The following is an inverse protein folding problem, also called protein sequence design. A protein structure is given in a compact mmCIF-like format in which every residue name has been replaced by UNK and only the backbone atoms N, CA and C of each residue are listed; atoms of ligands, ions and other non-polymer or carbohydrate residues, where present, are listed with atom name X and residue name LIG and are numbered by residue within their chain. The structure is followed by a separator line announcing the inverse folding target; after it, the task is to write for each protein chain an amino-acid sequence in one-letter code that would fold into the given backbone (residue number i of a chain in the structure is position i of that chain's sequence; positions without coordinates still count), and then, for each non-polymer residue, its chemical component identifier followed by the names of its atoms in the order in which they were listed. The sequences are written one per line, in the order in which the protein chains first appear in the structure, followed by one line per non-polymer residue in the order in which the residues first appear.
data_IF_822726339670
#
_entry.id   IF_822726339670
#
_cell.length_a   1.000
_cell.length_b   1.000
_cell.length_c   1.000
_cell.angle_alpha   90.00
_cell.angle_beta   90.00
_cell.angle_gamma   90.00
#
_symmetry.space_group_name_H-M   'P 1'
#
loop_
_entity.id
_entity.type
_entity.pdbx_description
1 polymer ?
#
# COMPACT_ATOMS: atom_id res chain seq x y z
N UNK A 1 15.75 -3.38 -12.14
CA UNK A 1 14.06 -3.14 -11.81
C UNK A 1 14.14 -4.69 -11.06
N UNK A 2 12.86 -4.19 -10.09
CA UNK A 2 11.95 -5.48 -9.28
C UNK A 2 10.54 -5.05 -9.84
N UNK A 3 10.67 -6.83 -10.04
CA UNK A 3 8.57 -7.09 -10.10
C UNK A 3 8.73 -7.29 -8.61
N UNK A 4 7.17 -6.64 -8.20
CA UNK A 4 6.53 -7.09 -7.03
C UNK A 4 5.29 -7.90 -7.37
N UNK A 5 6.30 -9.42 -6.77
CA UNK A 5 5.11 -10.86 -7.16
C UNK A 5 4.75 -10.69 -5.73
N UNK A 6 3.60 -11.09 -5.00
CA UNK A 6 3.14 -11.48 -3.98
C UNK A 6 4.35 -11.23 -2.89
N UNK A 7 5.06 -10.25 -2.49
CA UNK A 7 6.16 -10.13 -1.10
C UNK A 7 5.05 -10.76 0.01
N UNK A 8 6.27 -11.72 0.28
CA UNK A 8 5.91 -12.61 1.97
C UNK A 8 5.60 -11.39 2.78
N UNK A 9 5.62 -11.89 4.55
CA UNK A 9 4.67 -10.95 5.28
C UNK A 9 5.51 -10.24 5.70
N UNK A 10 6.55 -9.94 5.25
CA UNK A 10 7.47 -8.58 5.67
C UNK A 10 7.79 -7.72 4.17
N UNK A 11 6.68 -6.53 4.23
CA UNK A 11 7.17 -5.50 3.28
C UNK A 11 7.92 -3.59 3.70
N UNK A 12 8.07 -3.04 2.45
CA UNK A 12 8.91 -1.95 2.91
C UNK A 12 7.34 -1.08 3.13
N UNK A 13 5.94 -0.90 3.20
CA UNK A 13 5.04 -0.47 3.86
C UNK A 13 4.98 -1.04 5.12
N UNK A 14 4.73 -2.22 5.82
CA UNK A 14 4.23 -2.68 6.77
C UNK A 14 5.81 -2.39 7.74
N UNK A 15 6.57 -2.38 7.28
CA UNK A 15 8.15 -1.68 8.42
C UNK A 15 7.39 -0.24 8.28
N UNK A 16 7.24 0.43 7.60
CA UNK A 16 6.59 1.89 7.73
C UNK A 16 5.52 2.14 8.60
N UNK A 17 4.59 1.09 8.57
CA UNK A 17 3.49 1.23 9.43
C UNK A 17 3.80 1.17 10.65
N UNK A 18 4.79 0.03 10.86
CA UNK A 18 5.16 -0.64 12.31
C UNK A 18 6.08 0.68 13.16
N UNK A 19 6.80 1.30 12.24
CA UNK A 19 7.85 2.54 12.96
C UNK A 19 7.03 3.67 12.68
N UNK A 20 5.60 4.05 12.89
CA UNK A 20 4.53 4.88 12.43
C UNK A 20 5.02 6.08 13.75
N UNK A 21 5.20 5.42 14.91
CA UNK A 21 5.40 6.46 16.40
C UNK A 21 6.42 6.21 16.41
N UNK A 22 7.78 6.08 16.05
CA UNK A 22 9.11 6.02 15.79
C UNK A 22 9.23 7.04 15.21
N UNK A 23 9.08 7.10 13.47
CA UNK A 23 9.18 8.13 12.47
C UNK A 23 8.64 8.83 12.26
N UNK A 24 8.98 10.09 11.39
CA UNK A 24 7.42 10.74 10.36
C UNK A 24 7.34 9.79 9.57
N UNK A 25 5.28 9.54 9.73
CA UNK A 25 4.98 8.77 9.38
C UNK A 25 3.83 9.90 8.34
N UNK A 26 3.35 9.58 7.37
CA UNK A 26 2.20 9.72 6.59
C UNK A 26 1.63 9.16 6.11
N UNK A 27 0.06 9.33 6.39
CA UNK A 27 -0.93 8.26 6.31
C UNK A 27 -1.15 8.40 5.04
N UNK A 28 -1.35 7.75 3.76
CA UNK A 28 -1.88 7.33 2.42
C UNK A 28 -2.22 6.39 1.87
N UNK A 29 -3.12 6.03 2.94
CA UNK A 29 -4.25 4.53 2.58
C UNK A 29 -5.26 5.03 2.26
N UNK A 30 -5.73 6.43 2.35
CA UNK A 30 -6.81 6.64 2.00
C UNK A 30 -6.88 6.88 -0.13
N UNK A 31 -5.62 6.36 -0.61
CA UNK A 31 -5.06 6.31 -2.06
C UNK A 31 -5.87 4.77 -1.86
N UNK A 32 -6.42 4.31 -1.55
CA UNK A 32 -6.71 2.51 -1.75
C UNK A 32 -8.49 2.61 -1.84
N UNK A 33 -9.29 3.64 -1.29
CA UNK A 33 -10.33 3.85 -1.67
C UNK A 33 -10.87 4.28 -2.70
N UNK A 34 -9.66 5.29 -3.43
CA UNK A 34 -9.54 6.07 -4.76
C UNK A 34 -9.40 4.74 -5.43
N UNK A 35 -8.01 3.90 -5.40
CA UNK A 35 -8.46 2.49 -6.09
C UNK A 35 -9.08 1.63 -6.66
N UNK A 36 -10.28 1.53 -4.82
CA UNK A 36 -11.11 0.52 -5.04
C UNK A 36 -12.22 1.22 -6.18
N UNK A 37 -12.61 2.54 -6.02
CA UNK A 37 -13.44 3.06 -6.81
C UNK A 37 -13.14 2.61 -8.60
N UNK A 38 -11.96 2.17 -8.84
CA UNK A 38 -11.71 2.25 -10.24
C UNK A 38 -12.43 0.64 -10.57
N UNK A 39 -12.14 -0.55 -9.49
CA UNK A 39 -12.61 -2.19 -9.75
C UNK A 39 -14.10 -1.88 -10.77
N UNK A 40 -14.08 -2.71 -11.82
CA UNK A 40 -14.62 -3.27 -12.87
C UNK A 40 -15.32 -1.34 -13.37
N UNK A 41 -14.48 -0.44 -13.66
CA UNK A 41 -14.83 -0.08 -14.74
C UNK A 41 -13.71 -0.15 -15.80
N UNK A 42 -13.94 0.75 -16.80
CA UNK A 42 -13.12 0.96 -18.09
C UNK A 42 -11.71 1.65 -18.21
N UNK A 43 -11.91 2.09 -16.83
CA UNK A 43 -10.49 2.78 -16.32
C UNK A 43 -9.55 2.62 -15.11
N UNK A 44 -9.46 0.98 -14.79
CA UNK A 44 -9.00 0.29 -13.92
C UNK A 44 -7.29 -0.17 -13.79
N UNK A 45 -6.63 0.99 -15.09
CA UNK A 45 -5.31 0.73 -14.65
C UNK A 45 -4.78 1.93 -14.32
N UNK A 46 -4.02 1.89 -13.42
CA UNK A 46 -3.16 2.85 -12.52
C UNK A 46 -1.56 3.19 -12.64
N UNK A 47 -1.61 4.31 -13.43
CA UNK A 47 -0.09 4.45 -13.28
C UNK A 47 0.47 5.13 -12.71
N UNK A 48 1.43 4.54 -11.50
CA UNK A 48 2.02 5.53 -10.78
C UNK A 48 3.22 6.42 -10.82
N UNK A 49 2.97 7.60 -11.64
CA UNK A 49 4.38 8.28 -12.06
C UNK A 49 5.17 9.08 -11.23
N UNK A 50 5.82 8.87 -10.47
CA UNK A 50 6.68 9.36 -9.46
C UNK A 50 8.33 9.56 -9.82
N UNK A 51 9.37 10.37 -9.57
CA UNK A 51 10.62 10.38 -9.93
C UNK A 51 11.63 8.99 -8.96
N UNK A 52 12.57 8.72 -8.87
CA UNK A 52 13.32 7.62 -8.19
C UNK A 52 13.11 7.98 -7.06
N UNK A 53 13.17 7.31 -5.97
CA UNK A 53 12.57 7.21 -4.43
C UNK A 53 11.57 8.01 -3.91
N UNK A 54 10.53 8.57 -4.25
CA UNK A 54 9.61 9.08 -4.17
C UNK A 54 8.09 8.12 -3.75
N UNK A 55 8.82 6.94 -2.65
CA UNK A 55 7.67 5.94 -2.49
C UNK A 55 6.83 5.16 -3.24
N UNK A 56 7.35 5.25 -4.59
CA UNK A 56 6.59 4.30 -5.80
C UNK A 56 5.96 2.51 -5.04
N UNK A 57 7.30 2.22 -4.43
CA UNK A 57 7.20 0.67 -4.32
C UNK A 57 6.51 0.35 -2.82
N UNK A 58 6.21 1.71 -2.04
CA UNK A 58 5.44 1.66 -0.78
C UNK A 58 4.51 1.46 -1.41
N UNK A 59 3.87 2.84 -1.87
CA UNK A 59 2.33 2.23 -2.72
C UNK A 59 2.09 0.99 -3.24
N UNK A 60 2.99 0.66 -4.17
CA UNK A 60 2.32 -1.25 -4.33
C UNK A 60 2.49 -1.90 -2.96
N UNK A 61 3.89 -1.83 -2.17
CA UNK A 61 3.96 -2.90 -1.10
C UNK A 61 2.30 -2.41 -0.29
N UNK A 62 1.60 -0.98 -0.32
CA UNK A 62 0.30 -1.18 0.11
C UNK A 62 -0.87 -1.63 -0.58
N UNK A 63 -0.62 -1.42 -1.59
CA UNK A 63 -1.68 -1.68 -2.35
C UNK A 63 -1.59 -3.71 -2.23
N UNK A 64 -0.47 -3.90 -2.25
CA UNK A 64 -0.38 -5.71 -2.39
C UNK A 64 -0.61 -6.00 -1.17
N UNK A 65 -0.41 -5.31 0.41
CA UNK A 65 -0.80 -6.01 1.25
C UNK A 65 -2.41 -5.61 1.77
N UNK A 66 -3.08 -4.97 1.14
CA UNK A 66 -4.35 -4.51 1.36
C UNK A 66 -4.91 -5.41 0.50
N UNK A 67 -4.82 -6.00 -0.52
CA UNK A 67 -5.46 -6.91 -1.21
C UNK A 67 -5.09 -8.22 -1.47
N UNK A 68 -4.41 -8.71 -0.91
CA UNK A 68 -3.41 -10.31 -0.50
C UNK A 68 -4.39 -11.00 0.62
N UNK A 69 -4.51 -12.15 0.21
CA UNK A 69 -4.86 -13.12 1.63
C UNK A 69 -4.20 -12.94 2.42
N UNK A 70 -2.75 -12.80 1.72
CA UNK A 70 -1.72 -12.95 2.95
C UNK A 70 -1.27 -11.98 4.49
N UNK A 71 -2.30 -11.39 4.23
CA UNK A 71 -2.57 -10.11 5.44
C UNK A 71 -3.98 -10.39 6.01
N UNK A 72 -4.79 -10.94 5.79
CA UNK A 72 -6.53 -11.07 5.62
C UNK A 72 -5.93 -11.47 8.00
N UNK A 73 -6.90 -10.89 8.41
CA UNK A 73 -6.92 -10.66 9.91
C UNK A 73 -5.74 -10.21 10.51
N UNK A 74 -4.99 -9.43 9.91
CA UNK A 74 -3.81 -8.80 10.62
C UNK A 74 -4.06 -7.57 10.38
N UNK A 75 -3.94 -7.08 11.66
CA UNK A 75 -4.27 -5.51 12.07
C UNK A 75 -3.19 -4.10 11.79
N UNK A 76 -3.11 -4.30 10.25
CA UNK A 76 -1.82 -3.38 9.48
C UNK A 76 -2.71 -2.47 9.63
N UNK A 77 -3.62 -2.55 9.40
CA UNK A 77 -4.93 -0.91 8.91
C UNK A 77 -5.01 -0.08 10.00
N UNK A 78 -5.44 -0.65 10.85
CA UNK A 78 -5.98 -0.40 12.36
C UNK A 78 -5.59 1.16 12.62
N UNK A 79 -6.38 1.90 12.49
CA UNK A 79 -5.93 3.28 12.86
C UNK A 79 -5.33 4.46 11.88
N UNK A 80 -5.37 3.95 10.54
CA UNK A 80 -5.06 4.55 9.04
C UNK A 80 -6.16 4.90 8.62
N UNK A 81 -6.20 6.02 7.87
CA UNK A 81 -7.11 6.60 7.42
C UNK A 81 -8.04 5.95 6.35
N UNK A 82 -7.84 4.08 5.83
CA UNK A 82 -8.69 3.51 5.17
C UNK A 82 -9.56 2.64 6.15
N UNK A 83 -9.21 2.79 7.54
CA UNK A 83 -10.10 1.94 8.08
C UNK A 83 -11.54 2.24 8.84
#
# INVERSE_FOLDING_TARGET
MGNILNPGNDNSFIRLVKAKDTRVFVDKTDFIEKTNALFNTDGNLIAVTRPRRFGKTVTAHMLSAYYSKGYAGQKIFDGLKIS
#
